data_IF_217874501164
#
_entry.id   IF_217874501164
#
_cell.length_a   1.000
_cell.length_b   1.000
_cell.length_c   1.000
_cell.angle_alpha   90.00
_cell.angle_beta   90.00
_cell.angle_gamma   90.00
#
_symmetry.space_group_name_H-M   'P 1'
#
loop_
_entity.id
_entity.type
_entity.pdbx_description
1 polymer ?
#
# COMPACT_ATOMS: atom_id res chain seq x y z
N UNK A 1 -3.06 23.06 47.95
CA UNK A 1 -1.51 22.59 47.70
C UNK A 1 -2.70 21.04 47.46
N UNK A 2 -4.10 20.66 47.73
CA UNK A 2 -4.62 19.89 46.91
C UNK A 2 -5.48 20.33 46.32
N UNK A 3 -5.75 21.54 45.58
CA UNK A 3 -6.22 22.18 44.39
C UNK A 3 -5.15 22.33 43.19
N UNK A 4 -4.16 22.54 43.36
CA UNK A 4 -3.22 22.43 42.51
C UNK A 4 -2.60 20.64 42.26
N UNK A 5 -2.60 19.88 42.84
CA UNK A 5 -2.67 18.58 42.99
C UNK A 5 -3.91 18.33 41.85
N UNK A 6 -4.93 18.77 42.23
CA UNK A 6 -6.10 18.14 41.18
C UNK A 6 -6.05 18.39 39.89
N UNK A 7 -6.06 20.01 39.68
CA UNK A 7 -5.58 20.50 38.01
C UNK A 7 -4.41 19.88 37.56
N UNK A 8 -3.13 19.15 38.22
CA UNK A 8 -1.97 18.92 37.69
C UNK A 8 -2.37 17.07 36.77
N UNK A 9 -3.27 16.52 37.90
CA UNK A 9 -3.44 15.39 37.61
C UNK A 9 -4.78 15.38 36.58
N UNK A 10 -5.76 16.43 36.25
CA UNK A 10 -6.75 16.53 35.29
C UNK A 10 -5.80 17.04 34.00
N UNK A 11 -4.85 17.94 33.70
CA UNK A 11 -3.56 17.98 32.76
C UNK A 11 -3.04 16.39 32.22
N UNK A 12 -3.15 16.25 32.99
CA UNK A 12 -2.10 14.56 32.61
C UNK A 12 -3.26 13.35 32.07
N UNK A 13 -4.27 13.48 32.62
CA UNK A 13 -5.55 12.36 31.85
C UNK A 13 -5.86 13.13 30.71
N UNK A 14 -6.04 14.46 30.66
CA UNK A 14 -6.25 14.86 29.12
C UNK A 14 -5.13 14.86 28.13
N UNK A 15 -3.98 14.94 28.25
CA UNK A 15 -2.63 14.59 27.33
C UNK A 15 -2.57 13.01 27.04
N UNK A 16 -2.69 12.31 28.05
CA UNK A 16 -2.74 10.77 27.44
C UNK A 16 -4.31 10.04 26.92
N UNK A 17 -5.47 11.09 27.11
CA UNK A 17 -6.38 10.74 26.22
C UNK A 17 -6.33 11.06 24.75
N UNK A 18 -5.29 12.55 24.32
CA UNK A 18 -4.87 12.97 23.37
C UNK A 18 -3.60 12.28 22.61
N UNK A 19 -2.80 11.22 23.30
CA UNK A 19 -2.15 10.61 23.06
C UNK A 19 -2.63 9.39 22.21
N UNK A 20 -3.76 8.65 22.31
CA UNK A 20 -4.74 7.37 21.90
C UNK A 20 -4.43 7.61 20.17
N UNK A 21 -3.70 7.12 19.52
CA UNK A 21 -3.86 7.03 18.07
C UNK A 21 -5.15 6.51 18.03
N UNK A 22 -5.82 7.30 16.53
CA UNK A 22 -7.48 6.70 16.70
C UNK A 22 -7.64 5.26 15.67
N UNK A 23 -8.50 4.70 15.95
CA UNK A 23 -8.78 3.64 15.46
C UNK A 23 -8.58 3.35 13.92
N UNK A 24 -7.83 3.02 13.20
CA UNK A 24 -7.63 3.23 11.35
C UNK A 24 -8.23 1.87 11.34
N UNK A 25 -9.53 1.82 10.61
CA UNK A 25 -9.49 0.62 9.81
C UNK A 25 -8.57 0.33 8.90
N UNK A 26 -7.88 -0.52 8.77
CA UNK A 26 -7.30 -0.94 7.29
C UNK A 26 -8.09 -1.92 6.53
N UNK A 27 -8.79 -1.08 5.60
CA UNK A 27 -9.17 -1.41 4.54
C UNK A 27 -8.34 -2.04 3.56
N UNK A 28 -8.17 -3.67 3.62
CA UNK A 28 -7.02 -3.86 2.50
C UNK A 28 -6.92 -5.84 3.17
N UNK A 29 -6.92 -6.85 2.47
CA UNK A 29 -6.85 -7.68 2.63
C UNK A 29 -6.62 -9.20 1.83
N UNK A 30 -6.52 -10.34 1.95
CA UNK A 30 -6.94 -11.66 1.25
C UNK A 30 -7.96 -11.66 1.69
N UNK A 31 -9.15 -11.76 0.47
CA UNK A 31 -10.11 -11.95 0.66
C UNK A 31 -10.26 -13.76 0.42
N UNK A 32 -11.15 -14.54 1.40
CA UNK A 32 -11.80 -15.61 0.22
C UNK A 32 -10.68 -16.84 0.44
N UNK A 33 -9.19 -16.60 0.73
CA UNK A 33 -8.97 -17.98 0.83
C UNK A 33 -8.23 -17.87 2.56
N UNK A 34 -7.84 -19.33 3.04
CA UNK A 34 -7.49 -19.93 4.22
C UNK A 34 -6.08 -20.31 3.92
N UNK A 35 -5.50 -19.80 2.50
CA UNK A 35 -4.37 -20.40 2.25
C UNK A 35 -3.45 -18.52 2.22
N UNK A 36 -2.48 -18.72 2.59
CA UNK A 36 -1.32 -17.53 2.49
C UNK A 36 -1.09 -17.22 0.79
N UNK A 37 -0.98 -15.97 0.53
CA UNK A 37 -1.12 -15.58 -0.69
C UNK A 37 0.30 -15.27 -1.06
N UNK A 38 1.12 -16.26 -1.44
CA UNK A 38 2.48 -15.52 -1.47
C UNK A 38 3.32 -14.23 -2.41
N UNK A 39 3.25 -13.22 -1.53
CA UNK A 39 3.47 -12.14 -2.84
C UNK A 39 4.87 -11.47 -2.55
N UNK A 40 5.56 -12.63 -2.58
CA UNK A 40 7.17 -12.75 -3.16
C UNK A 40 6.90 -12.03 -4.77
N UNK A 41 7.91 -11.05 -4.54
CA UNK A 41 7.86 -10.92 -6.18
C UNK A 41 7.36 -10.03 -6.73
N UNK A 42 6.45 -9.23 -6.03
CA UNK A 42 5.50 -8.37 -6.53
C UNK A 42 6.69 -6.93 -7.14
N UNK A 43 6.37 -6.72 -8.41
CA UNK A 43 6.95 -5.34 -8.56
C UNK A 43 6.63 -4.22 -8.91
N UNK A 44 6.67 -3.30 -8.42
CA UNK A 44 6.11 -2.04 -8.64
C UNK A 44 7.08 -1.05 -9.58
N UNK A 45 6.54 0.00 -10.53
CA UNK A 45 7.60 0.94 -11.24
C UNK A 45 6.59 2.01 -11.11
N UNK A 46 7.06 2.98 -10.50
CA UNK A 46 6.86 4.20 -10.60
C UNK A 46 7.47 5.08 -11.69
N UNK A 47 7.06 5.58 -12.60
CA UNK A 47 7.91 6.03 -13.68
C UNK A 47 7.16 8.01 -13.57
N UNK A 48 8.42 8.80 -13.32
CA UNK A 48 7.42 10.12 -12.90
C UNK A 48 7.85 11.02 -14.25
N UNK A 49 6.81 11.39 -15.02
CA UNK A 49 7.11 12.40 -16.47
C UNK A 49 6.45 13.93 -15.35
N UNK A 50 6.93 14.69 -15.87
CA UNK A 50 6.54 16.05 -15.61
C UNK A 50 5.40 16.27 -14.79
N UNK A 51 4.12 15.69 -15.38
CA UNK A 51 2.89 16.40 -14.90
C UNK A 51 1.94 14.94 -14.01
N UNK A 52 2.87 13.59 -14.50
CA UNK A 52 2.24 12.66 -14.34
C UNK A 52 2.99 11.75 -13.68
N UNK A 53 2.71 10.36 -12.83
CA UNK A 53 2.72 9.36 -12.67
C UNK A 53 2.54 8.31 -12.84
N UNK A 54 3.37 6.90 -13.52
CA UNK A 54 2.54 6.00 -13.88
C UNK A 54 2.71 4.44 -12.90
N UNK A 55 2.10 4.06 -12.45
CA UNK A 55 1.73 3.14 -11.74
C UNK A 55 2.43 1.80 -12.54
N UNK A 56 3.61 1.01 -12.59
CA UNK A 56 3.15 -0.41 -13.44
C UNK A 56 3.35 -1.20 -11.94
N UNK A 57 2.84 -1.90 -12.18
CA UNK A 57 2.14 -3.14 -11.30
C UNK A 57 2.34 -4.68 -12.00
N UNK A 58 3.45 -5.48 -11.67
CA UNK A 58 3.57 -6.84 -11.95
C UNK A 58 3.37 -7.64 -10.78
N UNK A 59 1.97 -8.44 -10.76
CA UNK A 59 1.46 -9.48 -9.58
C UNK A 59 2.10 -10.60 -10.28
N UNK A 60 2.72 -11.65 -9.31
CA UNK A 60 3.32 -13.16 -10.08
C UNK A 60 1.83 -13.79 -9.74
N UNK A 61 0.96 -14.45 -10.43
CA UNK A 61 -0.27 -15.34 -9.85
C UNK A 61 -0.03 -16.90 -10.02
N UNK A 62 -0.48 -17.85 -9.29
CA UNK A 62 -0.27 -18.89 -9.42
C UNK A 62 -1.52 -19.73 -9.32
N UNK A 63 -2.37 -19.47 -10.50
CA UNK A 63 -3.83 -20.35 -10.16
C UNK A 63 -4.28 -20.17 -11.84
N UNK A 64 -5.44 -20.17 -11.44
CA UNK A 64 -6.66 -20.11 -12.74
C UNK A 64 -6.60 -18.11 -12.89
N UNK A 65 -6.61 -17.95 -14.06
CA UNK A 65 -6.48 -15.95 -14.66
C UNK A 65 -7.97 -15.67 -14.35
N UNK A 66 -9.24 -16.78 -14.10
CA UNK A 66 -10.21 -16.40 -13.63
C UNK A 66 -10.75 -16.27 -12.29
N UNK A 67 -9.82 -16.47 -11.68
CA UNK A 67 -9.89 -17.19 -10.22
C UNK A 67 -8.99 -16.06 -9.53
N UNK A 68 -8.22 -14.62 -10.07
CA UNK A 68 -7.64 -13.78 -9.88
C UNK A 68 -8.33 -12.55 -9.65
N UNK A 69 -8.31 -11.72 -8.52
CA UNK A 69 -8.66 -10.23 -8.54
C UNK A 69 -7.90 -9.65 -7.70
N UNK A 70 -8.07 -8.07 -8.25
CA UNK A 70 -6.90 -6.98 -7.76
C UNK A 70 -7.94 -5.93 -7.85
N UNK A 71 -8.06 -5.49 -6.32
CA UNK A 71 -8.62 -4.53 -6.33
C UNK A 71 -7.61 -3.37 -5.63
N UNK A 72 -7.53 -2.22 -6.27
CA UNK A 72 -6.62 -0.67 -5.93
C UNK A 72 -7.73 0.07 -5.74
N UNK A 73 -7.46 1.14 -4.56
CA UNK A 73 -7.67 2.10 -4.44
C UNK A 73 -6.87 3.23 -4.78
N UNK A 74 -7.47 4.07 -5.71
CA UNK A 74 -7.02 4.96 -6.70
C UNK A 74 -8.09 6.56 -6.22
N UNK A 75 -7.04 7.44 -6.38
CA UNK A 75 -7.92 9.07 -5.33
C UNK A 75 -8.71 9.26 -6.56
N UNK A 76 -9.13 8.79 -7.97
CA UNK A 76 -9.86 8.98 -9.04
C UNK A 76 -9.90 7.87 -9.85
N UNK A 77 -11.15 7.42 -10.61
CA UNK A 77 -11.52 6.51 -11.38
C UNK A 77 -10.72 6.94 -12.52
N UNK A 78 -9.61 5.93 -12.95
CA UNK A 78 -8.87 5.78 -14.15
C UNK A 78 -9.69 5.84 -14.97
N UNK A 79 -9.36 6.76 -16.47
CA UNK A 79 -9.95 7.12 -17.94
C UNK A 79 -8.89 5.30 -18.81
N UNK A 80 -9.67 5.21 -19.13
CA UNK A 80 -9.73 3.55 -20.19
C UNK A 80 -8.09 4.10 -20.58
N UNK A 81 -8.07 5.30 -21.52
CA UNK A 81 -6.88 5.32 -22.24
C UNK A 81 -5.73 5.56 -21.74
N UNK A 82 -5.81 5.54 -20.28
CA UNK A 82 -4.47 6.16 -18.95
C UNK A 82 -4.09 4.29 -18.89
N UNK A 83 -4.89 3.30 -19.17
CA UNK A 83 -4.65 2.06 -18.81
C UNK A 83 -3.50 1.47 -19.85
N UNK A 84 -2.63 0.82 -19.54
CA UNK A 84 -1.80 -0.08 -20.80
C UNK A 84 -0.86 -1.26 -19.92
N UNK A 85 -0.42 -2.34 -21.04
CA UNK A 85 0.52 -3.24 -20.55
C UNK A 85 1.61 -3.14 -20.91
N UNK A 86 2.20 -3.07 -19.54
CA UNK A 86 3.94 -2.88 -19.72
C UNK A 86 4.61 -3.92 -20.41
N UNK A 87 5.67 -3.73 -21.16
CA UNK A 87 6.29 -5.66 -21.55
C UNK A 87 7.15 -5.86 -20.72
N UNK A 88 6.96 -7.59 -20.44
CA UNK A 88 7.37 -8.05 -19.53
C UNK A 88 9.61 -7.73 -19.39
N UNK A 89 9.63 -7.53 -20.60
CA UNK A 89 11.62 -7.53 -21.41
C UNK A 89 11.89 -6.46 -20.38
N UNK A 90 11.18 -4.85 -20.26
CA UNK A 90 11.35 -3.78 -19.71
C UNK A 90 11.44 -4.03 -17.98
N UNK A 91 10.58 -4.22 -17.62
CA UNK A 91 10.41 -5.06 -16.09
C UNK A 91 12.34 -6.08 -15.88
N UNK A 92 12.39 -6.95 -16.70
CA UNK A 92 13.69 -7.87 -16.89
C UNK A 92 15.33 -7.15 -16.83
N UNK A 93 14.99 -6.21 -17.60
CA UNK A 93 16.02 -5.56 -17.97
C UNK A 93 16.19 -4.35 -16.87
N UNK A 94 15.38 -3.67 -16.22
CA UNK A 94 15.14 -2.71 -15.07
C UNK A 94 15.63 -3.90 -13.63
N UNK A 95 15.45 -4.58 -13.65
CA UNK A 95 15.81 -5.87 -12.36
C UNK A 95 17.37 -6.26 -12.48
N UNK A 96 17.65 -6.76 -13.92
CA UNK A 96 18.79 -6.58 -14.37
C UNK A 96 20.48 -5.79 -13.96
N UNK A 97 19.46 -4.14 -14.39
CA UNK A 97 20.14 -3.00 -14.58
C UNK A 97 20.11 -2.08 -12.96
N UNK A 98 19.09 -2.51 -11.67
CA UNK A 98 19.07 -2.11 -10.98
C UNK A 98 19.12 -2.82 -9.35
N UNK A 99 19.56 -4.12 -9.38
CA UNK A 99 19.41 -5.64 -8.68
C UNK A 99 20.37 -5.68 -7.57
N UNK A 100 20.04 -5.60 -6.50
CA UNK A 100 20.92 -5.35 -5.51
C UNK A 100 22.07 -6.16 -5.41
N UNK A 101 23.11 -5.96 -5.09
CA UNK A 101 24.29 -6.63 -5.41
C UNK A 101 24.86 -6.84 -4.09
N UNK A 102 24.94 -8.23 -4.14
CA UNK A 102 25.06 -9.41 -2.74
C UNK A 102 26.68 -9.84 -2.44
#
# INVERSE_FOLDING_TARGET
MRRTIASTLLLAIWASMAALPPSVEACGGFFCSRTPVDQRAERILFAVNEDTIAAIVQISYQGKPDDFSWILPVPSVPIAESLDVFPQVGITALDLATGPIF
#
